data_IF_003632168506
#
_entry.id   IF_003632168506
#
_cell.length_a   1.000
_cell.length_b   1.000
_cell.length_c   1.000
_cell.angle_alpha   90.00
_cell.angle_beta   90.00
_cell.angle_gamma   90.00
#
_symmetry.space_group_name_H-M   'P 1'
#
loop_
_entity.id
_entity.type
_entity.pdbx_description
1 polymer ?
#
# COMPACT_ATOMS: atom_id res chain seq x y z
N UNK A 1 33.81 20.44 39.58
CA UNK A 1 33.86 21.25 38.55
C UNK A 1 32.50 20.72 38.36
N UNK A 2 31.47 21.18 38.63
CA UNK A 2 30.27 20.47 37.95
C UNK A 2 28.94 22.14 38.26
N UNK A 3 28.67 22.92 36.89
CA UNK A 3 28.05 23.74 37.08
C UNK A 3 28.65 24.23 36.02
N UNK A 4 27.27 24.92 35.32
CA UNK A 4 27.47 26.22 34.07
C UNK A 4 28.23 25.38 32.92
N UNK A 5 26.96 24.99 32.12
CA UNK A 5 26.71 25.13 30.35
C UNK A 5 25.29 24.28 30.00
N UNK A 6 24.65 25.16 31.03
CA UNK A 6 22.80 25.18 30.64
C UNK A 6 22.69 26.05 30.42
N UNK A 7 22.79 26.62 29.12
CA UNK A 7 22.49 28.43 28.58
C UNK A 7 22.57 28.44 27.44
N UNK A 8 22.10 27.61 26.39
CA UNK A 8 22.03 28.06 24.84
C UNK A 8 20.58 27.57 24.41
N UNK A 9 19.48 27.55 24.95
CA UNK A 9 18.06 27.68 24.97
C UNK A 9 17.77 29.35 25.08
N UNK A 10 16.89 29.82 23.96
CA UNK A 10 16.72 31.26 24.22
C UNK A 10 17.71 31.97 23.64
N UNK A 11 17.76 32.68 22.31
CA UNK A 11 17.77 33.69 21.58
C UNK A 11 17.78 33.27 20.01
N UNK A 12 17.00 33.39 19.22
CA UNK A 12 16.96 33.97 18.17
C UNK A 12 15.33 34.22 17.50
N UNK A 13 14.53 35.20 18.22
CA UNK A 13 13.34 34.88 17.53
C UNK A 13 13.10 35.72 16.35
N UNK A 14 12.25 34.98 15.66
CA UNK A 14 10.83 36.25 14.77
C UNK A 14 11.72 37.24 13.90
N UNK A 15 11.69 37.19 12.88
CA UNK A 15 11.35 37.93 11.73
C UNK A 15 10.16 37.56 10.71
N UNK A 16 9.65 38.25 11.06
CA UNK A 16 8.38 38.24 9.98
C UNK A 16 8.48 38.53 8.75
N UNK A 17 7.96 37.80 7.49
CA UNK A 17 6.91 38.10 6.49
C UNK A 17 7.33 39.28 5.63
N UNK A 18 7.41 39.02 4.37
CA UNK A 18 7.09 39.63 3.09
C UNK A 18 7.89 39.49 1.77
N UNK A 19 6.88 39.06 1.16
CA UNK A 19 7.80 39.22 -0.35
C UNK A 19 7.54 38.21 -1.28
N UNK A 20 6.46 38.22 -1.60
CA UNK A 20 5.94 37.02 -3.37
C UNK A 20 6.92 36.65 -4.01
N UNK A 21 7.03 35.08 -4.19
CA UNK A 21 7.84 34.99 -5.57
C UNK A 21 7.85 33.01 -5.18
N UNK A 22 6.48 32.72 -6.19
CA UNK A 22 6.10 31.60 -6.88
C UNK A 22 6.35 29.76 -6.10
N UNK A 23 5.47 29.30 -6.20
CA UNK A 23 5.26 27.83 -5.73
C UNK A 23 6.61 26.61 -6.31
N UNK A 24 7.38 26.50 -5.34
CA UNK A 24 8.41 25.42 -5.79
C UNK A 24 7.80 23.85 -5.28
N UNK A 25 7.06 23.39 -6.49
CA UNK A 25 6.62 22.10 -6.12
C UNK A 25 8.35 21.42 -5.69
N UNK A 26 8.32 21.19 -3.97
CA UNK A 26 8.56 19.79 -4.00
C UNK A 26 8.11 18.83 -3.71
N UNK A 27 7.35 17.79 -4.67
CA UNK A 27 6.96 16.91 -4.69
C UNK A 27 7.24 15.79 -3.40
N UNK A 28 7.15 15.84 -2.72
CA UNK A 28 7.13 14.95 -1.90
C UNK A 28 6.03 13.61 -2.39
N UNK A 29 6.37 12.50 -2.14
CA UNK A 29 5.94 11.48 -3.13
C UNK A 29 4.03 11.50 -2.63
N UNK A 30 3.44 11.55 -3.21
CA UNK A 30 1.67 11.65 -2.64
C UNK A 30 1.67 10.05 -2.57
N UNK A 31 1.61 10.05 -1.53
CA UNK A 31 0.98 8.52 -0.95
C UNK A 31 -0.12 8.83 -1.19
N UNK A 32 -0.51 8.16 -2.16
CA UNK A 32 -2.32 7.72 -2.98
C UNK A 32 -2.92 7.45 -1.55
N UNK A 33 -4.00 8.29 -0.84
CA UNK A 33 -4.92 8.18 -0.54
C UNK A 33 -5.88 7.10 -1.21
N UNK A 34 -6.11 5.79 -1.01
CA UNK A 34 -6.86 4.79 -1.95
C UNK A 34 -7.91 5.60 -2.85
N UNK A 35 -7.66 5.76 -3.99
CA UNK A 35 -8.90 6.86 -4.58
C UNK A 35 -10.24 5.15 -4.65
N UNK A 36 -10.00 4.52 -4.24
CA UNK A 36 -10.75 3.59 -4.30
C UNK A 36 -11.17 2.48 -3.23
N UNK A 37 -12.52 2.53 -2.54
CA UNK A 37 -12.56 1.51 -1.22
C UNK A 37 -12.42 0.39 -1.14
N UNK A 38 -12.25 -0.43 -2.40
CA UNK A 38 -12.15 -1.57 -2.40
C UNK A 38 -9.99 -1.82 -1.99
N UNK A 39 -9.50 -1.03 -2.62
CA UNK A 39 -8.12 -0.85 -2.60
C UNK A 39 -7.34 -0.34 -1.32
N UNK A 40 -8.33 0.28 -0.34
CA UNK A 40 -8.19 0.79 0.77
C UNK A 40 -8.59 -0.58 1.55
N UNK A 41 -9.76 -1.28 1.75
CA UNK A 41 -10.23 -2.72 2.16
C UNK A 41 -8.70 -3.71 2.48
N UNK A 42 -8.68 -4.11 0.54
CA UNK A 42 -7.60 -4.82 0.35
C UNK A 42 -6.05 -4.28 0.86
N UNK A 43 -5.90 -2.99 1.05
CA UNK A 43 -4.61 -2.64 1.89
C UNK A 43 -4.52 -3.16 2.93
N UNK A 44 -5.32 -2.26 3.98
CA UNK A 44 -6.18 -2.71 5.43
C UNK A 44 -5.72 -4.09 5.70
N UNK A 45 -6.11 -5.14 5.00
CA UNK A 45 -6.36 -6.51 5.38
C UNK A 45 -4.80 -7.50 4.96
N UNK A 46 -4.67 -6.91 4.14
CA UNK A 46 -2.85 -6.88 4.03
C UNK A 46 -2.08 -6.59 4.92
N UNK A 47 -2.16 -5.33 5.31
CA UNK A 47 -1.33 -5.12 6.48
C UNK A 47 -1.47 -5.80 7.49
N UNK A 48 -2.83 -5.82 8.36
CA UNK A 48 -3.36 -6.73 9.34
C UNK A 48 -2.41 -8.02 9.22
N UNK A 49 -2.84 -8.84 8.01
CA UNK A 49 -2.26 -10.00 7.61
C UNK A 49 -0.53 -9.94 7.85
N UNK A 50 0.20 -8.89 7.28
CA UNK A 50 1.58 -8.75 7.66
C UNK A 50 1.83 -8.63 8.85
N UNK A 51 1.57 -8.14 9.71
CA UNK A 51 1.26 -7.80 11.10
C UNK A 51 0.84 -9.14 11.91
N UNK A 52 -0.14 -9.56 12.16
CA UNK A 52 -0.38 -11.04 12.42
C UNK A 52 1.04 -12.04 12.06
N UNK A 53 1.25 -12.18 10.70
CA UNK A 53 2.39 -12.89 10.44
C UNK A 53 3.97 -12.65 11.37
N UNK A 54 4.23 -11.55 11.34
CA UNK A 54 5.65 -10.81 12.19
C UNK A 54 5.31 -11.23 13.59
N UNK A 55 4.21 -10.89 13.81
CA UNK A 55 3.94 -10.97 15.75
C UNK A 55 4.44 -13.20 15.61
N UNK A 56 3.50 -13.60 15.09
CA UNK A 56 3.38 -15.37 15.36
C UNK A 56 4.64 -16.15 14.30
N UNK A 57 4.94 -15.55 13.95
CA UNK A 57 6.34 -15.66 12.78
C UNK A 57 5.76 -16.77 11.50
N UNK A 58 4.07 -17.21 11.83
CA UNK A 58 3.50 -17.50 10.54
C UNK A 58 2.32 -16.89 10.23
N UNK A 59 1.87 -16.79 9.06
CA UNK A 59 0.80 -15.90 8.30
C UNK A 59 -0.68 -16.72 9.16
N UNK A 60 -1.45 -15.81 9.29
CA UNK A 60 -3.27 -16.25 9.61
C UNK A 60 -3.35 -17.58 8.70
N UNK A 61 -4.17 -18.30 9.23
CA UNK A 61 -4.36 -19.67 8.45
C UNK A 61 -6.21 -19.90 8.11
N UNK A 62 -6.60 -18.57 7.94
CA UNK A 62 -7.89 -18.30 7.65
C UNK A 62 -8.23 -16.61 7.90
N UNK A 63 -9.36 -17.02 7.51
CA UNK A 63 -10.29 -15.29 7.83
C UNK A 63 -10.38 -15.40 9.63
N UNK A 64 -10.78 -16.43 10.09
CA UNK A 64 -11.29 -16.10 11.54
C UNK A 64 -10.01 -15.85 12.28
N UNK A 65 -8.67 -16.57 12.18
CA UNK A 65 -7.85 -16.19 12.81
C UNK A 65 -7.63 -14.33 12.87
N UNK A 66 -8.10 -14.21 11.40
CA UNK A 66 -7.77 -12.74 11.06
C UNK A 66 -8.13 -11.48 11.71
N UNK A 67 -9.86 -12.02 11.66
CA UNK A 67 -10.69 -11.50 12.66
C UNK A 67 -10.48 -11.49 14.14
N UNK A 68 -9.89 -12.57 14.47
CA UNK A 68 -9.76 -12.40 16.03
C UNK A 68 -8.58 -11.32 15.84
N UNK A 69 -7.77 -11.69 15.46
CA UNK A 69 -6.45 -10.56 15.51
C UNK A 69 -6.94 -8.89 14.92
N UNK A 70 -7.82 -8.84 14.36
CA UNK A 70 -8.26 -7.58 13.77
C UNK A 70 -9.26 -6.99 15.22
N UNK A 71 -9.95 -8.03 16.04
CA UNK A 71 -10.86 -7.72 17.17
C UNK A 71 -9.79 -7.69 18.42
N UNK A 72 -8.77 -7.90 18.38
CA UNK A 72 -7.75 -7.35 19.50
C UNK A 72 -6.85 -6.22 19.52
N UNK A 73 -7.03 -4.78 18.34
CA UNK A 73 -7.05 -3.86 17.55
C UNK A 73 -7.99 -2.77 18.76
N UNK A 74 -7.51 -1.61 18.94
CA UNK A 74 -8.07 -0.55 19.65
C UNK A 74 -9.38 -0.17 18.44
N UNK A 75 -10.30 0.97 19.03
CA UNK A 75 -11.04 1.68 18.02
C UNK A 75 -9.65 2.93 17.96
N UNK A 76 -10.35 3.33 16.88
CA UNK A 76 -10.77 3.00 15.64
C UNK A 76 -10.51 1.82 14.79
N UNK A 77 -9.49 1.67 14.75
CA UNK A 77 -8.25 0.52 13.79
C UNK A 77 -8.92 -1.00 13.61
N UNK A 78 -9.81 -1.13 14.95
CA UNK A 78 -10.46 -2.55 15.37
C UNK A 78 -11.82 -2.39 14.27
N UNK A 79 -13.04 -1.61 14.31
CA UNK A 79 -14.04 -1.10 13.18
C UNK A 79 -13.24 -1.80 11.79
N UNK A 80 -12.42 -0.58 11.44
CA UNK A 80 -12.03 -0.50 10.05
C UNK A 80 -11.42 -1.79 10.00
N UNK A 81 -10.50 -2.52 10.85
CA UNK A 81 -10.17 -3.70 10.25
C UNK A 81 -11.37 -4.92 9.71
N UNK A 82 -12.00 -5.12 10.57
CA UNK A 82 -13.24 -5.79 10.85
C UNK A 82 -14.55 -5.54 9.58
N UNK A 83 -14.42 -4.02 8.99
CA UNK A 83 -15.10 -3.55 8.03
C UNK A 83 -14.08 -4.36 6.58
N UNK A 84 -12.99 -4.15 6.47
CA UNK A 84 -12.54 -4.10 5.21
C UNK A 84 -12.67 -5.90 5.01
N UNK A 85 -11.94 -6.96 6.22
CA UNK A 85 -12.05 -8.27 6.19
C UNK A 85 -13.69 -8.40 5.60
N UNK A 86 -14.36 -8.29 6.37
CA UNK A 86 -15.94 -8.43 5.47
C UNK A 86 -16.41 -7.82 4.44
N UNK A 87 -15.50 -6.58 3.80
CA UNK A 87 -15.94 -6.37 2.51
C UNK A 87 -15.21 -7.44 1.27
N UNK A 88 -13.41 -7.89 1.99
CA UNK A 88 -12.77 -8.45 0.99
C UNK A 88 -13.91 -10.42 0.93
N UNK A 89 -13.98 -10.95 2.09
CA UNK A 89 -14.92 -11.95 1.93
C UNK A 89 -16.55 -11.86 1.35
N UNK A 90 -17.63 -10.74 1.11
CA UNK A 90 -18.44 -10.83 0.62
C UNK A 90 -18.23 -10.60 -1.11
N UNK A 91 -16.46 -9.96 -1.15
CA UNK A 91 -16.34 -9.83 -2.48
C UNK A 91 -15.63 -10.83 -3.24
N UNK A 92 -15.31 -12.25 -2.51
CA UNK A 92 -14.74 -13.41 -2.78
C UNK A 92 -13.29 -13.45 -3.04
N UNK A 93 -12.29 -12.61 -2.50
CA UNK A 93 -10.94 -12.47 -2.25
C UNK A 93 -10.21 -13.68 -2.06
N UNK A 94 -9.06 -14.41 -2.82
CA UNK A 94 -8.16 -14.86 -2.74
C UNK A 94 -7.47 -14.56 -2.09
N UNK A 95 -7.16 -15.56 -0.66
CA UNK A 95 -5.92 -15.57 0.25
C UNK A 95 -4.95 -16.78 0.71
N UNK A 96 -3.52 -15.94 0.71
CA UNK A 96 -2.68 -17.36 0.59
C UNK A 96 -2.36 -17.43 1.97
N UNK A 97 -3.05 -18.53 2.71
CA UNK A 97 -2.53 -18.71 4.57
C UNK A 97 -1.43 -19.37 4.95
N UNK A 98 -0.79 -18.86 5.90
CA UNK A 98 0.01 -19.67 6.26
C UNK A 98 1.53 -19.80 6.43
N UNK A 99 1.48 -18.72 5.86
CA UNK A 99 3.49 -18.29 5.09
C UNK A 99 4.07 -18.44 6.27
N UNK A 100 5.37 -19.29 6.08
CA UNK A 100 6.20 -19.50 7.42
C UNK A 100 7.24 -18.15 7.19
N UNK A 101 7.15 -17.31 8.13
CA UNK A 101 8.16 -16.11 7.83
C UNK A 101 9.53 -16.23 8.68
N UNK A 102 9.63 -17.59 9.27
CA UNK A 102 11.52 -18.30 9.36
C UNK A 102 12.07 -19.01 8.09
N UNK A 103 11.30 -19.80 7.29
CA UNK A 103 11.34 -19.92 6.00
C UNK A 103 11.72 -18.71 4.96
N UNK A 104 10.76 -17.97 5.10
CA UNK A 104 11.59 -16.35 4.21
C UNK A 104 12.22 -15.75 4.44
N UNK A 105 12.97 -15.26 5.80
CA UNK A 105 13.98 -15.09 6.20
C UNK A 105 15.34 -15.88 5.84
N UNK A 106 15.29 -17.22 6.33
CA UNK A 106 16.08 -18.36 6.04
C UNK A 106 16.53 -18.40 4.57
N UNK A 107 15.21 -17.99 3.13
CA UNK A 107 15.99 -18.23 2.22
C UNK A 107 16.35 -16.80 1.45
N UNK A 108 16.26 -15.59 2.49
CA UNK A 108 17.09 -14.33 2.16
C UNK A 108 15.87 -13.41 1.30
N UNK A 109 14.61 -13.85 1.45
CA UNK A 109 13.56 -13.56 0.44
C UNK A 109 12.62 -12.24 1.03
N UNK A 110 12.53 -11.09 0.45
CA UNK A 110 11.06 -10.15 0.98
C UNK A 110 10.09 -11.03 0.70
N UNK A 111 9.40 -11.03 2.04
CA UNK A 111 7.73 -10.94 2.43
C UNK A 111 7.17 -10.11 1.35
N UNK A 112 7.64 -9.38 1.09
CA UNK A 112 6.64 -8.37 0.40
C UNK A 112 6.79 -8.80 -1.33
N UNK A 113 7.49 -9.61 -1.51
CA UNK A 113 7.25 -9.89 -3.38
C UNK A 113 6.34 -11.29 -3.52
N UNK A 114 5.89 -11.55 -2.64
CA UNK A 114 4.78 -12.30 -2.61
C UNK A 114 3.66 -11.82 -2.40
N UNK A 115 2.29 -12.22 -3.31
CA UNK A 115 0.90 -12.32 -3.71
C UNK A 115 0.32 -12.53 -2.44
N UNK A 116 -0.15 -11.95 -1.34
CA UNK A 116 -0.90 -12.48 -0.11
C UNK A 116 -2.71 -12.64 -0.32
N UNK A 117 -3.18 -11.59 -1.21
CA UNK A 117 -4.46 -11.25 -1.86
C UNK A 117 -4.43 -11.04 -2.88
N UNK A 118 -5.68 -11.83 -3.30
CA UNK A 118 -6.18 -11.39 -4.73
C UNK A 118 -7.30 -11.31 -4.98
N UNK A 119 -8.11 -10.39 -6.27
CA UNK A 119 -9.64 -10.27 -6.62
C UNK A 119 -9.79 -11.64 -7.25
N UNK A 120 -11.26 -12.07 -6.82
CA UNK A 120 -11.34 -12.89 -8.03
C UNK A 120 -11.21 -13.29 -9.63
N UNK A 121 -11.06 -11.93 -9.99
CA UNK A 121 -10.64 -11.14 -11.72
C UNK A 121 -9.29 -11.24 -11.69
N UNK A 122 -8.65 -11.34 -10.77
CA UNK A 122 -7.06 -11.37 -11.08
C UNK A 122 -6.28 -9.77 -10.88
N UNK A 123 -7.49 -8.43 -11.16
CA UNK A 123 -6.95 -7.57 -11.31
C UNK A 123 -6.32 -6.28 -9.97
N UNK A 124 -6.70 -7.07 -8.88
CA UNK A 124 -6.19 -6.27 -7.64
C UNK A 124 -5.63 -7.57 -6.93
N UNK A 125 -4.43 -7.23 -6.54
CA UNK A 125 -3.20 -8.46 -6.21
C UNK A 125 -3.01 -7.31 -4.87
N UNK A 126 -2.00 -7.80 -3.74
CA UNK A 126 -1.57 -6.81 -2.16
C UNK A 126 -0.26 -8.20 -1.65
N UNK A 127 0.11 -7.33 -1.81
CA UNK A 127 1.85 -8.39 -1.11
C UNK A 127 1.74 -7.94 0.06
N UNK A 128 2.28 -8.80 1.21
CA UNK A 128 2.75 -9.23 2.10
C UNK A 128 2.00 -8.34 3.17
N UNK A 129 3.14 -7.28 2.84
CA UNK A 129 2.30 -5.97 3.72
C UNK A 129 1.57 -4.66 3.18
N UNK A 130 1.30 -5.14 2.44
CA UNK A 130 -0.07 -4.35 1.69
C UNK A 130 0.76 -2.86 0.93
N UNK A 131 1.84 -2.77 1.18
CA UNK A 131 2.77 -1.27 0.86
C UNK A 131 2.41 -0.77 -0.33
N UNK A 132 1.91 -1.56 -1.25
CA UNK A 132 1.70 -0.91 -2.82
C UNK A 132 0.59 -1.96 -3.57
N UNK A 133 -0.22 -1.83 -3.96
CA UNK A 133 -1.08 -2.35 -4.28
C UNK A 133 -1.14 -2.41 -5.51
N UNK A 134 -1.40 -3.91 -6.21
CA UNK A 134 -1.10 -4.07 -7.95
C UNK A 134 -2.01 -4.17 -8.66
N UNK A 135 -2.23 -3.29 -9.49
CA UNK A 135 -3.42 -3.26 -11.03
C UNK A 135 -2.78 -3.98 -11.64
N UNK A 136 -3.89 -4.97 -12.26
CA UNK A 136 -3.16 -5.14 -14.04
C UNK A 136 -4.02 -4.25 -14.65
N UNK A 137 -3.64 -3.94 -15.86
CA UNK A 137 -4.31 -3.30 -16.55
C UNK A 137 -4.85 -4.00 -17.59
N UNK A 138 -5.90 -4.50 -17.84
CA UNK A 138 -6.40 -5.52 -18.44
C UNK A 138 -6.57 -4.76 -19.72
N UNK A 139 -5.79 -5.25 -20.95
CA UNK A 139 -4.77 -5.23 -22.06
C UNK A 139 -6.27 -4.63 -23.25
N UNK A 140 -6.50 -3.42 -23.09
CA UNK A 140 -7.76 -3.24 -23.95
C UNK A 140 -6.55 -3.10 -25.27
N UNK A 141 -6.78 -4.49 -25.73
CA UNK A 141 -6.76 -4.67 -27.47
C UNK A 141 -7.31 -3.40 -28.07
N UNK A 142 -7.19 -2.59 -28.73
CA UNK A 142 -7.50 -1.60 -29.31
C UNK A 142 -7.49 -1.95 -30.64
N UNK A 143 -8.50 -2.09 -31.33
CA UNK A 143 -8.64 -2.64 -33.04
C UNK A 143 -7.74 -1.72 -33.82
N UNK A 144 -6.57 -2.05 -33.84
CA UNK A 144 -5.16 -1.44 -35.20
C UNK A 144 -6.52 -1.23 -36.52
N UNK A 145 -7.35 0.12 -36.91
CA UNK A 145 -8.01 0.06 -37.99
C UNK A 145 -7.01 0.64 -39.31
N UNK A 146 -7.23 -0.78 -39.68
CA UNK A 146 -6.23 -0.45 -41.31
C UNK A 146 -7.32 0.51 -41.92
N UNK A 147 -6.19 1.41 -42.32
CA UNK A 147 -6.46 2.25 -43.55
C UNK A 147 -5.09 2.78 -43.69
N UNK A 148 -4.13 2.29 -44.48
CA UNK A 148 -3.03 3.15 -44.87
C UNK A 148 -3.57 3.33 -46.36
N UNK A 149 -3.97 4.12 -46.70
CA UNK A 149 -4.25 5.55 -48.39
C UNK A 149 -3.07 6.02 -48.37
N UNK A 150 -2.37 6.16 -49.07
CA UNK A 150 -1.94 6.84 -50.05
C UNK A 150 -1.54 8.58 -49.65
N UNK A 151 -0.30 9.33 -49.35
CA UNK A 151 0.12 10.07 -50.28
C UNK A 151 1.25 10.94 -49.72
N UNK A 152 2.42 10.19 -50.32
CA UNK A 152 3.39 11.25 -50.13
C UNK A 152 4.16 11.39 -51.51
N UNK A 153 3.84 12.07 -52.53
CA UNK A 153 4.75 13.19 -53.21
C UNK A 153 5.73 13.86 -52.55
N UNK A 154 7.29 13.86 -53.30
CA UNK A 154 7.97 14.71 -53.02
C UNK A 154 9.47 14.55 -53.57
N UNK A 155 10.26 15.27 -54.19
CA UNK A 155 10.50 15.58 -55.47
C UNK A 155 11.87 15.07 -56.03
N UNK A 156 12.62 14.82 -56.93
CA UNK A 156 13.54 15.56 -57.58
C UNK A 156 13.91 15.28 -59.24
#
# INVERSE_FOLDING_TARGET
MVRVQFACVLLLGISLIVGCGRPATQSAPTSSTPKDPEEAALRTVATIYGFCAMKHKTGPKGWEVLEEHASSLSSPAREKALDAIKKLQLLGYKVTWGIDMLTLVQQEKDPNEFIIIESPDGRLKAPFSGNKIIKEEVDQKKPTSDTENSDSGAPK
#
